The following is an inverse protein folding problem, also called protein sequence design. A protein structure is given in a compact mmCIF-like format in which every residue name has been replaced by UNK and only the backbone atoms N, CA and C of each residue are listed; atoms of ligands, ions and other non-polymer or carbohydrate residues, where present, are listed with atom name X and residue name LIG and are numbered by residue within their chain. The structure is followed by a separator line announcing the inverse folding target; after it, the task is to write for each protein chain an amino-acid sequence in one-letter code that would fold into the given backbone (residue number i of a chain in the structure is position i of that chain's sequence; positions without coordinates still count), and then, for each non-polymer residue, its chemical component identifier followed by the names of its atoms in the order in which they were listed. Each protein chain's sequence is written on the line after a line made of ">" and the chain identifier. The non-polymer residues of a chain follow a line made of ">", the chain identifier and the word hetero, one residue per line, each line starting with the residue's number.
data_IF_481919750950
#
_entry.id   IF_481919750950
#
_cell.length_a   1.000
_cell.length_b   1.000
_cell.length_c   1.000
_cell.angle_alpha   90.00
_cell.angle_beta   90.00
_cell.angle_gamma   90.00
#
_symmetry.space_group_name_H-M   'P 1'
#
loop_
_entity.id
_entity.type
_entity.pdbx_description
1 polymer ?
#
# COMPACT_ATOMS: atom_id res chain seq x y z
N UNK A 1 -3.56 2.15 -26.78
CA UNK A 1 -4.00 0.94 -26.63
C UNK A 1 -5.18 1.34 -25.43
N UNK A 2 -6.35 1.68 -25.42
CA UNK A 2 -7.19 1.59 -24.10
C UNK A 2 -7.00 1.44 -23.03
N UNK A 3 -7.49 2.18 -22.25
CA UNK A 3 -7.25 1.91 -20.88
C UNK A 3 -7.66 0.48 -20.18
N UNK A 4 -8.94 0.86 -19.84
CA UNK A 4 -9.78 -0.88 -20.00
C UNK A 4 -8.70 -1.90 -20.14
N UNK A 5 -8.41 -1.61 -21.67
CA UNK A 5 -7.64 -2.74 -22.45
C UNK A 5 -6.92 -3.06 -21.36
N UNK A 6 -5.71 -2.26 -21.03
CA UNK A 6 -4.80 -2.08 -20.51
C UNK A 6 -4.51 -2.64 -18.98
N UNK A 7 -5.78 -1.86 -18.49
CA UNK A 7 -5.61 -2.47 -17.24
C UNK A 7 -6.34 -3.80 -17.15
N UNK A 8 -7.16 -4.72 -17.90
CA UNK A 8 -7.60 -5.99 -18.08
C UNK A 8 -5.96 -7.01 -18.31
N UNK A 9 -5.09 -6.17 -19.20
CA UNK A 9 -4.12 -7.24 -19.31
C UNK A 9 -3.33 -7.13 -18.43
N UNK A 10 -2.86 -6.13 -17.58
CA UNK A 10 -2.02 -5.78 -16.93
C UNK A 10 -2.52 -6.76 -15.28
N UNK A 11 -4.19 -6.62 -15.12
CA UNK A 11 -4.72 -7.47 -13.95
C UNK A 11 -4.08 -9.20 -14.38
N UNK A 12 -4.02 -9.71 -15.55
CA UNK A 12 -4.01 -10.78 -15.85
C UNK A 12 -2.61 -12.07 -15.42
N UNK A 13 -1.54 -10.99 -15.12
CA UNK A 13 -0.11 -11.25 -14.85
C UNK A 13 -0.26 -11.49 -13.53
N UNK A 14 0.45 -12.65 -13.42
CA UNK A 14 0.40 -13.69 -12.16
C UNK A 14 1.80 -12.64 -11.22
N UNK A 15 1.44 -12.29 -10.00
CA UNK A 15 1.92 -11.46 -9.13
C UNK A 15 1.68 -10.15 -9.03
N UNK A 16 0.44 -9.91 -9.87
CA UNK A 16 -0.42 -8.69 -9.75
C UNK A 16 -1.27 -8.80 -8.82
N UNK A 17 -1.62 -8.10 -7.74
CA UNK A 17 -2.86 -8.47 -6.87
C UNK A 17 -4.30 -7.27 -7.05
N UNK A 18 -3.85 -6.45 -7.43
CA UNK A 18 -5.22 -5.20 -7.69
C UNK A 18 -4.19 -4.25 -8.80
N UNK A 19 -5.09 -3.71 -10.08
CA UNK A 19 -5.03 -2.62 -10.85
C UNK A 19 -6.13 -1.84 -10.40
N UNK A 20 -5.84 -0.37 -10.60
CA UNK A 20 -6.81 0.42 -9.87
C UNK A 20 -7.01 1.28 -11.26
N UNK A 21 -7.95 2.28 -12.05
CA UNK A 21 -7.54 3.53 -11.93
C UNK A 21 -7.43 4.30 -11.36
N UNK A 22 -6.86 5.39 -11.96
CA UNK A 22 -6.70 7.41 -11.02
C UNK A 22 -7.60 7.19 -9.85
N UNK A 23 -8.98 7.44 -10.32
CA UNK A 23 -10.44 7.73 -9.09
C UNK A 23 -10.73 6.54 -8.49
N UNK A 24 -10.56 4.79 -8.49
CA UNK A 24 -10.81 4.06 -7.97
C UNK A 24 -9.72 4.31 -6.97
N UNK A 25 -8.01 4.16 -7.24
CA UNK A 25 -6.89 4.18 -6.06
C UNK A 25 -7.26 5.64 -5.49
N UNK A 26 -7.39 6.37 -5.70
CA UNK A 26 -7.51 7.90 -5.01
C UNK A 26 -8.81 7.64 -3.71
N UNK A 27 -9.84 7.18 -4.17
CA UNK A 27 -10.63 7.00 -3.13
C UNK A 27 -10.28 5.81 -2.37
N UNK A 28 -9.95 4.68 -2.80
CA UNK A 28 -9.73 3.74 -2.08
C UNK A 28 -8.23 3.83 -0.78
N UNK A 29 -7.19 4.59 -1.44
CA UNK A 29 -5.82 4.67 -0.64
C UNK A 29 -5.84 6.19 -0.15
N UNK A 30 -7.24 7.32 -0.71
CA UNK A 30 -7.40 8.39 -0.05
C UNK A 30 -5.69 9.32 -0.66
N UNK A 31 -5.47 9.09 -2.01
CA UNK A 31 -4.31 9.88 -2.46
C UNK A 31 -4.69 10.90 -3.46
N UNK A 32 -4.06 12.15 -3.46
CA UNK A 32 -4.15 13.14 -4.16
C UNK A 32 -4.00 12.73 -5.84
N UNK A 33 -5.16 12.71 -6.66
CA UNK A 33 -5.61 12.28 -7.57
C UNK A 33 -4.80 12.57 -8.92
N UNK A 34 -4.39 14.12 -8.36
CA UNK A 34 -3.64 15.19 -9.38
C UNK A 34 -2.03 14.73 -9.41
N UNK A 35 -1.64 13.92 -8.52
CA UNK A 35 -0.34 13.31 -8.45
C UNK A 35 0.25 12.18 -8.60
N UNK A 36 -1.01 10.96 -9.55
CA UNK A 36 -1.21 9.59 -9.41
C UNK A 36 -0.96 9.49 -11.17
N UNK A 37 -0.56 8.08 -11.45
CA UNK A 37 -0.64 7.84 -13.03
C UNK A 37 -2.39 7.98 -13.13
N UNK A 38 -2.69 7.14 -14.05
CA UNK A 38 -3.45 6.32 -14.91
C UNK A 38 -4.16 4.88 -14.09
N UNK A 39 -3.26 4.33 -13.99
CA UNK A 39 -3.60 3.11 -12.91
C UNK A 39 -2.28 3.19 -12.17
N UNK A 40 -3.01 2.90 -10.84
CA UNK A 40 -2.04 2.03 -9.95
C UNK A 40 -2.33 0.60 -10.03
N UNK A 41 -0.92 0.11 -9.62
CA UNK A 41 -0.88 -1.92 -9.49
C UNK A 41 -0.08 -1.99 -8.02
N UNK A 42 -0.37 -2.76 -7.64
CA UNK A 42 -0.30 -3.16 -6.21
C UNK A 42 0.11 -4.85 -6.66
N UNK A 43 1.49 -5.23 -6.13
CA UNK A 43 1.59 -6.50 -6.71
C UNK A 43 1.35 -7.50 -5.51
N UNK A 44 0.99 -8.63 -5.48
CA UNK A 44 0.63 -9.50 -4.89
C UNK A 44 2.14 -10.18 -3.58
N UNK A 45 1.90 -10.44 -2.26
CA UNK A 45 2.71 -10.28 -1.22
C UNK A 45 4.21 -11.30 -1.68
N UNK A 46 4.65 -11.59 -2.13
CA UNK A 46 5.79 -11.87 -2.43
C UNK A 46 6.23 -11.91 -3.86
N UNK A 47 5.96 -10.56 -4.37
CA UNK A 47 6.28 -9.71 -5.73
C UNK A 47 6.62 -8.94 -5.58
N UNK A 48 7.42 -8.16 -6.50
CA UNK A 48 7.58 -6.95 -6.29
C UNK A 48 7.41 -6.00 -7.98
N UNK A 49 7.35 -4.40 -8.44
CA UNK A 49 7.26 -4.65 -9.56
C UNK A 49 8.38 -3.96 -9.93
N UNK A 50 9.06 -3.85 -11.10
CA UNK A 50 10.08 -3.39 -11.59
C UNK A 50 9.78 -2.34 -12.63
N UNK A 51 10.43 -1.60 -13.42
CA UNK A 51 10.52 -1.20 -14.79
C UNK A 51 11.04 -1.86 -15.71
N UNK A 52 11.95 -1.95 -16.05
CA UNK A 52 12.43 -3.00 -17.55
C UNK A 52 13.64 -3.19 -16.87
N UNK A 53 14.27 -4.66 -17.20
CA UNK A 53 15.19 -5.09 -16.77
C UNK A 53 16.78 -5.24 -16.77
N UNK A 54 16.66 -4.06 -17.82
CA UNK A 54 17.96 -2.86 -18.21
C UNK A 54 18.16 -2.14 -17.96
N UNK A 55 17.21 -1.51 -16.67
CA UNK A 55 17.15 -0.58 -15.71
C UNK A 55 17.28 -1.28 -14.22
N UNK A 56 17.66 -2.25 -13.86
CA UNK A 56 18.48 -3.12 -13.10
C UNK A 56 19.17 -3.88 -12.32
N UNK A 57 20.07 -2.79 -11.59
CA UNK A 57 21.19 -3.34 -11.64
C UNK A 57 20.68 -4.20 -10.43
N UNK A 58 21.01 -6.00 -10.44
CA UNK A 58 20.49 -6.35 -9.28
C UNK A 58 21.83 -7.64 -8.44
N UNK A 59 23.03 -6.90 -8.86
CA UNK A 59 24.13 -7.46 -8.61
C UNK A 59 24.79 -7.48 -7.28
N UNK A 60 23.84 -6.42 -6.31
CA UNK A 60 24.37 -5.83 -4.98
C UNK A 60 23.09 -6.76 -4.38
N UNK A 61 22.07 -7.54 -5.09
CA UNK A 61 20.89 -8.64 -3.88
C UNK A 61 21.82 -9.62 -3.25
N UNK A 62 22.60 -9.60 -2.10
CA UNK A 62 23.11 -10.85 -2.02
C UNK A 62 22.85 -11.57 -1.15
N UNK A 63 21.35 -11.51 -0.64
CA UNK A 63 20.76 -11.76 0.31
C UNK A 63 18.88 -11.93 -0.05
N UNK A 64 17.86 -12.89 0.27
CA UNK A 64 16.72 -12.77 -0.61
C UNK A 64 15.90 -11.39 -0.31
N UNK A 65 15.49 -11.22 -1.33
CA UNK A 65 14.68 -9.67 -0.94
C UNK A 65 13.18 -9.84 -0.07
N UNK A 66 13.67 -8.34 0.29
CA UNK A 66 12.51 -8.07 1.60
C UNK A 66 12.05 -6.64 1.34
N UNK A 67 11.16 -6.87 0.71
CA UNK A 67 10.32 -5.22 0.48
C UNK A 67 9.01 -4.85 0.62
N UNK A 68 8.35 -3.74 0.58
CA UNK A 68 7.40 -3.14 1.34
C UNK A 68 6.62 -2.33 0.09
N UNK A 69 5.19 -1.91 -0.02
CA UNK A 69 4.53 -1.07 -0.49
C UNK A 69 3.21 -1.34 -0.80
N UNK A 70 3.03 -2.74 -1.23
CA UNK A 70 1.46 -3.55 -1.43
C UNK A 70 0.55 -3.04 0.64
N UNK A 71 -0.70 -4.11 -0.27
CA UNK A 71 -1.04 -3.95 0.94
C UNK A 71 -0.56 -5.34 1.97
N UNK A 72 -0.63 -6.32 1.32
CA UNK A 72 0.02 -7.40 2.38
C UNK A 72 0.83 -6.68 3.85
N UNK A 73 1.54 -5.40 3.60
CA UNK A 73 2.47 -4.84 4.06
C UNK A 73 1.70 -3.81 5.49
N UNK A 74 0.57 -3.52 4.73
CA UNK A 74 -0.29 -2.47 5.64
C UNK A 74 -0.73 -2.49 6.97
N UNK A 75 -0.51 -3.51 7.62
CA UNK A 75 -1.02 -3.90 9.17
C UNK A 75 0.47 -3.66 9.92
N UNK A 76 0.47 -2.81 10.56
CA UNK A 76 1.87 -2.27 11.49
C UNK A 76 0.87 -2.60 12.97
N UNK A 77 1.98 -2.84 13.91
CA UNK A 77 1.35 -2.26 15.46
C UNK A 77 1.18 -0.95 15.73
N UNK A 78 0.71 -0.73 16.71
CA UNK A 78 0.61 0.80 17.92
C UNK A 78 0.45 0.10 19.09
N UNK A 79 1.81 0.59 19.64
CA UNK A 79 2.12 0.20 21.19
C UNK A 79 1.89 1.03 22.40
N UNK A 80 1.81 1.12 23.21
CA UNK A 80 1.15 2.37 24.28
C UNK A 80 2.17 1.87 25.15
N UNK A 81 2.86 2.46 26.40
CA UNK A 81 3.12 2.43 27.75
C UNK A 81 2.60 2.69 28.78
N UNK A 82 1.10 3.09 28.01
CA UNK A 82 -0.15 4.13 28.98
C UNK A 82 -1.14 3.03 28.71
N UNK A 83 -1.63 3.11 29.88
CA UNK A 83 -3.04 2.35 29.35
C UNK A 83 -4.80 3.38 28.77
N UNK A 84 -4.94 2.86 27.48
CA UNK A 84 -5.63 3.57 26.28
C UNK A 84 -7.18 3.89 27.24
N UNK A 85 -7.99 4.68 27.20
CA UNK A 85 -9.38 4.86 27.32
C UNK A 85 -9.91 3.87 26.05
N UNK A 86 -11.51 3.82 26.30
CA UNK A 86 -12.10 3.39 25.40
C UNK A 86 -12.01 3.81 23.80
N UNK A 87 -11.94 2.99 22.98
CA UNK A 87 -11.76 3.23 21.59
C UNK A 87 -13.22 3.37 21.20
N UNK A 88 -13.75 4.37 20.28
CA UNK A 88 -14.80 3.54 19.68
C UNK A 88 -14.80 2.54 18.74
N UNK A 89 -15.49 1.33 18.55
CA UNK A 89 -15.64 0.29 18.03
C UNK A 89 -15.79 0.20 16.55
N UNK A 90 -16.58 1.50 16.09
CA UNK A 90 -16.64 1.81 14.53
C UNK A 90 -14.57 1.97 14.46
N UNK A 91 -14.31 3.07 14.69
CA UNK A 91 -12.62 3.43 14.26
C UNK A 91 -12.12 2.68 13.97
N UNK A 92 -11.74 2.40 12.57
CA UNK A 92 -10.81 1.84 11.84
C UNK A 92 -9.65 2.24 11.87
N UNK A 93 -8.51 1.98 12.92
CA UNK A 93 -7.02 2.23 13.19
C UNK A 93 -6.52 2.84 12.37
N UNK A 94 -5.83 3.46 11.94
CA UNK A 94 -4.55 4.02 11.13
C UNK A 94 -2.95 4.49 12.24
N UNK A 95 -1.70 4.24 11.29
CA UNK A 95 -0.91 4.37 11.82
C UNK A 95 -0.70 5.53 11.96
N UNK A 96 -0.99 6.84 11.77
CA UNK A 96 -1.54 7.97 11.19
C UNK A 96 -2.48 8.93 12.97
N UNK A 97 -3.53 7.44 13.57
CA UNK A 97 -4.21 7.89 14.78
C UNK A 97 -3.36 7.79 15.96
N UNK A 98 -1.66 7.67 15.90
CA UNK A 98 -0.74 7.65 16.99
C UNK A 98 -1.14 8.91 18.15
N UNK A 99 -1.08 10.49 17.15
CA UNK A 99 -1.38 11.33 17.96
C UNK A 99 -2.47 11.33 18.84
N UNK A 100 -3.40 10.97 17.59
CA UNK A 100 -5.15 10.90 18.45
C UNK A 100 -5.15 10.34 19.45
N UNK A 101 -4.30 9.34 19.59
CA UNK A 101 -4.55 7.82 20.22
C UNK A 101 -3.84 8.45 21.76
N UNK A 102 -2.55 9.06 21.82
CA UNK A 102 -2.00 9.44 22.85
C UNK A 102 -2.34 10.71 23.70
N UNK A 103 -3.13 11.57 22.97
CA UNK A 103 -2.90 12.82 23.18
C UNK A 103 -4.49 12.84 23.98
N UNK A 104 -5.39 12.03 23.62
CA UNK A 104 -6.67 12.04 23.80
C UNK A 104 -7.41 11.05 24.76
N UNK A 105 -6.65 9.94 24.40
CA UNK A 105 -7.23 8.34 25.24
C UNK A 105 -6.00 7.76 26.14
N UNK A 106 -4.66 7.92 25.89
CA UNK A 106 -3.77 7.71 27.19
C UNK A 106 -3.45 7.89 28.34
N UNK A 107 -3.70 7.08 29.40
CA UNK A 107 -3.90 7.70 30.89
C UNK A 107 -2.59 7.15 31.66
#
# INVERSE_FOLDING_TARGET
>A
ADLASVSRQISAIPGVEVVLTRAEAAARFELPEDRIGDLVIVSERLSVIGTSASRHDLSELKLPLRSHGGISEQKVPLMFNRKLSAIPADHRLRNFDVFFLVMNHAQ
#
